data_IF_524645894709
#
_entry.id   IF_524645894709
#
_cell.length_a   1.000
_cell.length_b   1.000
_cell.length_c   1.000
_cell.angle_alpha   90.00
_cell.angle_beta   90.00
_cell.angle_gamma   90.00
#
_symmetry.space_group_name_H-M   'P 1'
#
loop_
_entity.id
_entity.type
_entity.pdbx_description
1 polymer ?
#
# COMPACT_ATOMS: atom_id res chain seq x y z
N UNK A 1 -11.77 15.03 -1.40
CA UNK A 1 -11.42 15.54 -2.18
C UNK A 1 -9.99 16.38 -1.67
N UNK A 2 -9.16 15.48 -1.35
CA UNK A 2 -7.84 15.98 -0.56
C UNK A 2 -7.17 17.11 -1.73
N UNK A 3 -6.84 18.34 -1.16
CA UNK A 3 -5.91 19.44 -1.67
C UNK A 3 -4.79 19.39 -1.06
N UNK A 4 -3.86 18.26 -0.59
CA UNK A 4 -2.57 18.47 -0.23
C UNK A 4 -1.63 19.42 -1.44
N UNK A 5 -1.15 20.11 -0.70
CA UNK A 5 -0.17 21.07 -1.66
C UNK A 5 0.64 21.00 -2.33
N UNK A 6 1.15 19.92 -2.21
CA UNK A 6 2.13 19.08 -3.56
C UNK A 6 1.68 18.22 -4.63
N UNK A 7 0.24 18.03 -4.81
CA UNK A 7 -0.60 17.42 -5.07
C UNK A 7 -1.28 18.35 -6.21
N UNK A 8 -1.49 18.16 -7.79
CA UNK A 8 -2.00 18.69 -8.61
C UNK A 8 -3.23 17.55 -9.36
N UNK A 9 -3.58 16.82 -8.81
CA UNK A 9 -4.63 15.83 -8.91
C UNK A 9 -5.99 16.03 -9.03
N UNK A 10 -6.37 16.58 -8.07
CA UNK A 10 -7.57 17.26 -8.21
C UNK A 10 -7.99 18.56 -8.91
N UNK A 11 -6.97 18.79 -9.62
CA UNK A 11 -6.95 19.99 -10.40
C UNK A 11 -7.53 19.09 -12.06
N UNK A 12 -6.67 18.21 -12.39
CA UNK A 12 -6.38 17.69 -13.69
C UNK A 12 -7.69 16.67 -13.64
N UNK A 13 -8.31 15.78 -12.74
CA UNK A 13 -8.78 14.87 -12.79
C UNK A 13 -10.44 15.23 -12.09
N UNK A 14 -10.83 16.30 -11.66
CA UNK A 14 -12.24 16.51 -10.76
C UNK A 14 -12.49 16.15 -9.64
N UNK A 15 -13.35 16.39 -9.56
CA UNK A 15 -13.55 15.63 -7.67
C UNK A 15 -13.99 14.21 -7.66
N UNK A 16 -14.03 13.39 -6.74
CA UNK A 16 -14.58 11.88 -6.33
C UNK A 16 -15.71 11.64 -6.67
N UNK A 17 -15.66 11.09 -7.79
CA UNK A 17 -16.81 10.50 -8.49
C UNK A 17 -17.06 8.25 -8.02
N UNK A 18 -17.97 8.06 -6.97
CA UNK A 18 -18.26 6.76 -6.95
C UNK A 18 -19.12 5.85 -7.81
N UNK A 19 -18.18 5.25 -8.60
CA UNK A 19 -19.14 3.79 -9.76
C UNK A 19 -19.71 3.29 -8.70
N UNK A 20 -21.21 2.70 -8.59
CA UNK A 20 -22.13 2.19 -8.09
C UNK A 20 -21.40 0.88 -7.73
N UNK A 21 -21.53 0.20 -6.71
CA UNK A 21 -21.19 -0.65 -6.10
C UNK A 21 -21.36 -1.92 -6.75
N UNK A 22 -22.69 -2.13 -7.49
CA UNK A 22 -23.58 -2.76 -7.91
C UNK A 22 -22.77 -3.02 -9.49
N UNK A 23 -21.99 -2.10 -10.08
CA UNK A 23 -21.23 -1.87 -11.14
C UNK A 23 -19.98 -2.44 -10.98
N UNK A 24 -19.67 -2.10 -10.11
CA UNK A 24 -18.32 -2.49 -9.23
C UNK A 24 -17.73 -4.19 -9.43
N UNK A 25 -18.87 -4.72 -8.79
CA UNK A 25 -19.18 -5.97 -8.46
C UNK A 25 -19.12 -6.81 -9.73
N UNK A 26 -20.37 -6.51 -10.38
CA UNK A 26 -20.33 -7.03 -11.68
C UNK A 26 -19.29 -7.22 -12.43
N UNK A 27 -18.02 -6.20 -12.63
CA UNK A 27 -16.72 -6.22 -13.15
C UNK A 27 -16.38 -7.10 -12.48
N UNK A 28 -15.78 -6.83 -11.08
CA UNK A 28 -15.11 -7.70 -10.57
C UNK A 28 -15.53 -9.34 -10.80
N UNK A 29 -16.57 -9.91 -10.65
CA UNK A 29 -17.17 -11.33 -10.82
C UNK A 29 -16.79 -11.24 -12.31
N UNK A 30 -16.91 -10.72 -13.25
CA UNK A 30 -16.57 -11.36 -14.51
C UNK A 30 -14.90 -11.46 -14.51
N UNK A 31 -14.21 -10.39 -14.01
CA UNK A 31 -13.09 -10.64 -14.12
C UNK A 31 -12.32 -12.54 -13.47
N UNK A 32 -12.50 -12.76 -12.22
CA UNK A 32 -12.93 -13.46 -11.58
C UNK A 32 -13.11 -14.87 -12.18
N UNK A 33 -14.49 -14.65 -13.25
CA UNK A 33 -15.06 -16.21 -13.61
C UNK A 33 -14.06 -16.21 -15.41
N UNK A 34 -13.94 -15.02 -15.27
CA UNK A 34 -12.48 -15.19 -16.79
C UNK A 34 -11.31 -15.90 -16.41
N UNK A 35 -11.00 -16.16 -14.80
CA UNK A 35 -9.71 -16.83 -14.16
C UNK A 35 -8.87 -15.81 -13.56
N UNK A 36 -8.85 -14.22 -13.44
CA UNK A 36 -8.22 -13.40 -13.03
C UNK A 36 -8.24 -14.20 -11.42
N UNK A 37 -7.03 -13.99 -10.72
CA UNK A 37 -6.59 -14.41 -9.26
C UNK A 37 -6.16 -13.76 -8.12
N UNK A 38 -6.12 -12.46 -8.88
CA UNK A 38 -5.92 -11.05 -8.05
C UNK A 38 -6.59 -9.51 -8.52
N UNK A 39 -7.20 -9.03 -7.61
CA UNK A 39 -8.07 -7.80 -8.14
C UNK A 39 -7.52 -6.79 -7.02
N UNK A 40 -6.80 -6.11 -8.02
CA UNK A 40 -6.31 -4.32 -7.46
C UNK A 40 -7.06 -3.33 -7.09
N UNK A 41 -7.58 -3.43 -6.31
CA UNK A 41 -8.36 -1.61 -5.89
C UNK A 41 -7.91 -0.80 -5.70
N UNK A 42 -8.03 -0.02 -6.73
CA UNK A 42 -7.44 1.27 -7.05
C UNK A 42 -7.84 2.29 -7.48
N UNK A 43 -7.48 3.73 -6.59
CA UNK A 43 -8.05 4.99 -6.97
C UNK A 43 -7.25 6.23 -6.84
N UNK A 44 -7.95 7.14 -6.53
CA UNK A 44 -7.14 8.23 -6.22
C UNK A 44 -7.09 8.16 -4.24
N UNK A 45 -8.38 7.92 -3.62
CA UNK A 45 -8.38 7.26 -2.59
C UNK A 45 -9.35 6.23 -1.74
N UNK A 46 -9.10 5.06 -2.02
CA UNK A 46 -9.49 4.12 -1.95
C UNK A 46 -10.37 3.99 -0.40
N UNK A 47 -10.45 4.34 -0.06
CA UNK A 47 -10.97 4.61 1.30
C UNK A 47 -12.08 5.49 1.40
N UNK A 48 -11.99 6.71 0.58
CA UNK A 48 -13.19 7.50 -0.08
C UNK A 48 -14.24 7.42 -0.42
N UNK A 49 -14.28 6.41 -1.38
CA UNK A 49 -15.25 5.28 -1.97
C UNK A 49 -16.98 5.52 -1.49
N UNK A 50 -17.65 6.21 -2.15
CA UNK A 50 -19.24 6.16 -1.43
C UNK A 50 -19.38 7.18 -0.58
N UNK A 51 -18.22 8.41 -0.38
CA UNK A 51 -18.31 9.33 0.14
C UNK A 51 -19.22 10.70 -0.62
N UNK A 52 -18.99 10.50 -1.70
CA UNK A 52 -19.87 10.94 -2.74
C UNK A 52 -21.37 11.28 -3.03
N UNK A 53 -21.66 10.08 -3.05
CA UNK A 53 -22.90 9.60 -2.94
C UNK A 53 -23.78 9.32 -1.58
N UNK A 54 -23.04 9.52 -0.80
CA UNK A 54 -23.56 9.72 0.93
C UNK A 54 -24.03 7.88 1.24
N UNK A 55 -22.73 7.23 0.39
CA UNK A 55 -23.01 5.93 0.89
C UNK A 55 -24.57 4.98 -0.08
N UNK A 56 -24.53 5.94 -0.86
CA UNK A 56 -26.19 4.90 -1.33
C UNK A 56 -26.31 3.29 -1.89
N UNK A 57 -26.88 2.77 -1.17
CA UNK A 57 -27.38 1.83 -1.75
C UNK A 57 -27.65 1.40 -2.88
N UNK A 58 -26.75 0.35 -3.63
CA UNK A 58 -27.24 -0.30 -5.04
C UNK A 58 -28.05 -1.93 -5.01
N UNK A 59 -27.64 -2.48 -5.79
CA UNK A 59 -27.69 -3.94 -5.77
C UNK A 59 -26.97 -4.76 -6.36
N UNK A 60 -26.63 -6.01 -6.02
CA UNK A 60 -26.13 -7.33 -6.57
C UNK A 60 -26.77 -8.69 -6.09
N UNK A 61 -26.68 -8.99 -7.28
CA UNK A 61 -27.58 -10.35 -6.93
C UNK A 61 -28.38 -10.10 -6.23
N UNK A 62 -29.44 -9.18 -6.51
CA UNK A 62 -30.72 -9.11 -5.97
C UNK A 62 -30.22 -8.71 -4.47
N UNK A 63 -29.61 -8.68 -3.89
CA UNK A 63 -29.23 -8.15 -2.66
C UNK A 63 -28.70 -6.58 -2.13
N UNK A 64 -29.23 -6.28 -1.22
CA UNK A 64 -28.21 -4.57 -1.34
C UNK A 64 -27.46 -4.21 -0.95
N UNK A 65 -26.76 -3.79 -1.74
CA UNK A 65 -25.27 -3.63 -1.13
C UNK A 65 -24.80 -1.96 -0.92
N UNK A 66 -24.50 -1.70 0.17
CA UNK A 66 -24.08 0.08 0.32
C UNK A 66 -22.27 0.26 -0.78
N UNK A 67 -22.54 1.56 -1.57
CA UNK A 67 -21.21 1.93 -1.75
C UNK A 67 -20.47 2.60 -0.94
N UNK A 68 -19.83 1.82 -0.07
CA UNK A 68 -18.86 1.86 0.65
C UNK A 68 -17.64 1.06 0.85
N UNK A 69 -16.65 1.56 1.54
CA UNK A 69 -15.18 1.36 0.88
C UNK A 69 -15.37 -0.30 1.86
N UNK A 70 -15.95 -0.25 3.10
CA UNK A 70 -16.14 -1.53 4.37
C UNK A 70 -17.26 -2.61 3.62
N UNK A 71 -17.94 -2.45 2.41
CA UNK A 71 -19.40 -3.18 2.16
C UNK A 71 -18.15 -4.06 0.96
N UNK A 72 -17.74 -2.71 0.23
CA UNK A 72 -17.30 -2.87 -1.13
C UNK A 72 -15.75 -4.21 -0.80
N UNK A 73 -15.10 -3.81 0.06
CA UNK A 73 -13.97 -4.85 0.49
C UNK A 73 -14.43 -6.20 1.11
N UNK A 74 -15.13 -5.95 1.97
CA UNK A 74 -16.15 -7.27 1.76
C UNK A 74 -16.24 -8.48 0.65
N UNK A 75 -17.51 -7.67 -0.14
CA UNK A 75 -18.35 -8.23 -0.94
C UNK A 75 -17.02 -8.61 -2.28
N UNK A 76 -15.90 -7.82 -2.39
CA UNK A 76 -14.82 -8.41 -3.12
C UNK A 76 -14.29 -9.76 -2.90
N UNK A 77 -14.00 -9.68 -1.68
CA UNK A 77 -13.46 -10.64 -0.59
C UNK A 77 -14.24 -12.38 -0.87
N UNK A 78 -15.14 -12.32 -0.60
CA UNK A 78 -16.60 -13.35 -0.91
C UNK A 78 -16.15 -14.04 -2.59
N UNK A 79 -15.58 -13.36 -3.61
CA UNK A 79 -15.35 -13.86 -4.84
C UNK A 79 -14.27 -14.92 -5.15
N UNK A 80 -13.56 -15.00 -4.02
CA UNK A 80 -12.51 -15.96 -3.64
C UNK A 80 -11.16 -15.75 -4.84
N UNK A 81 -11.20 -14.65 -4.73
CA UNK A 81 -9.74 -14.22 -5.37
C UNK A 81 -8.86 -13.11 -4.71
N UNK A 82 -7.33 -13.00 -4.59
CA UNK A 82 -7.12 -11.95 -3.96
C UNK A 82 -7.16 -11.00 -4.64
N UNK A 83 -7.70 -10.07 -2.96
CA UNK A 83 -8.19 -8.46 -3.07
C UNK A 83 -6.88 -7.89 -2.61
N UNK A 84 -6.52 -6.51 -3.28
CA UNK A 84 -5.26 -5.84 -2.75
C UNK A 84 -5.66 -4.38 -2.72
N UNK A 85 -5.84 -4.09 -1.60
CA UNK A 85 -5.91 -2.22 -1.39
C UNK A 85 -5.38 -1.44 -1.24
N UNK A 86 -5.04 -0.67 -2.62
CA UNK A 86 -4.45 0.78 -2.44
C UNK A 86 -4.73 2.18 -2.42
N UNK A 87 -3.82 2.60 -2.05
CA UNK A 87 -4.18 4.70 -2.03
C UNK A 87 -5.26 4.48 -0.98
N UNK A 88 -5.38 4.12 0.37
CA UNK A 88 -6.46 4.11 1.15
C UNK A 88 -5.55 5.36 2.45
N UNK A 89 -6.20 6.56 2.07
CA UNK A 89 -5.73 7.53 3.27
C UNK A 89 -6.01 7.51 4.54
N UNK A 90 -5.28 7.39 5.64
CA UNK A 90 -5.44 7.04 6.86
C UNK A 90 -7.37 7.56 7.74
N UNK A 91 -8.21 7.44 7.30
CA UNK A 91 -9.00 7.87 8.03
C UNK A 91 -9.64 6.57 8.97
N UNK A 92 -10.49 7.39 10.50
CA UNK A 92 -10.77 6.13 10.93
C UNK A 92 -11.33 5.03 10.42
N UNK A 93 -12.46 4.92 9.92
CA UNK A 93 -13.04 4.25 9.34
C UNK A 93 -12.31 3.01 8.65
N UNK A 94 -10.92 3.49 8.52
CA UNK A 94 -9.69 2.54 7.50
C UNK A 94 -9.76 1.10 8.93
N UNK A 95 -9.65 1.45 9.86
CA UNK A 95 -9.67 0.20 11.36
C UNK A 95 -10.41 -0.76 10.64
N UNK A 96 -11.67 -0.44 10.24
CA UNK A 96 -12.96 -1.43 10.25
C UNK A 96 -12.18 -2.88 9.21
N UNK A 97 -11.75 -2.28 7.89
CA UNK A 97 -11.12 -3.42 7.21
C UNK A 97 -9.99 -4.04 7.62
N UNK A 98 -9.61 -3.77 9.04
CA UNK A 98 -8.16 -4.86 9.16
C UNK A 98 -9.05 -5.98 9.36
N UNK A 99 -9.84 -6.41 9.99
CA UNK A 99 -10.83 -7.66 10.89
C UNK A 99 -10.68 -8.59 9.66
N UNK A 100 -11.30 -7.75 8.00
CA UNK A 100 -11.23 -8.77 6.92
C UNK A 100 -10.22 -9.23 6.43
N UNK A 101 -8.45 -8.37 6.65
CA UNK A 101 -7.47 -9.04 6.46
C UNK A 101 -7.04 -10.13 7.50
N UNK A 102 -7.46 -9.94 8.72
CA UNK A 102 -6.67 -11.01 9.92
C UNK A 102 -8.06 -12.21 9.56
N UNK A 103 -9.16 -12.00 8.83
CA UNK A 103 -9.92 -13.12 8.58
C UNK A 103 -9.90 -14.07 7.44
N UNK A 104 -8.57 -13.47 6.74
CA UNK A 104 -7.93 -14.05 5.29
C UNK A 104 -8.91 -13.63 4.22
N UNK A 105 -10.04 -12.72 4.48
CA UNK A 105 -11.10 -12.42 3.10
C UNK A 105 -10.51 -11.61 2.38
N UNK A 106 -9.82 -10.63 2.74
CA UNK A 106 -9.21 -9.92 1.59
C UNK A 106 -7.49 -9.79 2.07
N UNK A 107 -6.62 -9.48 1.23
CA UNK A 107 -5.14 -9.94 1.36
C UNK A 107 -4.73 -8.69 2.79
N UNK A 108 -3.86 -9.25 3.67
CA UNK A 108 -3.25 -8.59 4.70
C UNK A 108 -2.41 -7.70 4.24
N UNK A 109 -2.96 -6.49 3.57
CA UNK A 109 -1.87 -5.53 2.74
C UNK A 109 -2.87 -4.11 2.80
N UNK A 110 -2.11 -3.56 3.46
CA UNK A 110 -2.69 -2.08 3.33
C UNK A 110 -1.24 -0.71 2.81
N UNK A 111 -1.65 0.02 2.02
CA UNK A 111 -1.32 0.73 1.17
C UNK A 111 -1.53 2.61 1.54
N UNK A 112 -0.77 2.91 2.98
CA UNK A 112 -1.46 4.08 3.64
C UNK A 112 -0.15 4.97 3.29
N UNK A 113 -0.41 6.31 2.30
CA UNK A 113 0.68 7.50 1.98
C UNK A 113 1.06 8.19 2.90
N UNK A 114 1.60 8.07 4.19
CA UNK A 114 1.77 9.08 5.08
C UNK A 114 2.59 10.45 4.45
N UNK A 115 3.33 10.28 3.53
CA UNK A 115 4.14 11.55 3.21
C UNK A 115 4.87 11.83 4.31
N UNK A 116 4.90 12.24 5.71
CA UNK A 116 5.98 12.53 6.22
C UNK A 116 5.36 12.12 8.01
N UNK A 117 6.32 12.25 8.52
CA UNK A 117 5.84 12.07 10.55
C UNK A 117 6.01 13.17 10.78
N UNK A 118 6.90 14.33 10.95
CA UNK A 118 6.85 15.69 11.77
C UNK A 118 5.59 16.54 11.12
N UNK A 119 4.97 16.98 12.21
CA UNK A 119 3.35 17.51 12.75
C UNK A 119 3.73 18.52 11.91
N UNK A 120 4.85 19.76 12.23
CA UNK A 120 4.37 21.16 11.13
C UNK A 120 4.38 20.68 9.43
N UNK A 121 5.49 19.71 8.89
CA UNK A 121 5.32 19.46 7.53
C UNK A 121 4.23 19.14 6.91
N UNK A 122 3.25 17.79 8.01
CA UNK A 122 2.34 17.44 7.66
C UNK A 122 1.15 18.27 7.68
N UNK A 123 1.11 19.60 8.50
CA UNK A 123 -0.14 20.38 8.08
C UNK A 123 0.29 21.70 7.10
N UNK A 124 2.20 22.11 6.56
CA UNK A 124 2.20 22.62 5.23
C UNK A 124 1.46 21.62 4.49
N UNK A 125 1.70 20.21 4.22
CA UNK A 125 1.31 19.77 3.31
C UNK A 125 -0.65 19.52 2.92
N UNK A 126 -0.94 20.01 4.37
CA UNK A 126 -2.44 19.93 4.28
C UNK A 126 -2.68 18.13 4.61
N UNK A 127 -2.02 17.59 5.32
CA UNK A 127 -2.35 16.21 5.75
C UNK A 127 -2.58 16.42 7.21
N UNK A 128 -3.32 14.78 7.70
CA UNK A 128 -3.57 14.73 9.17
C UNK A 128 -1.86 14.27 9.76
N UNK A 129 -1.83 15.59 10.69
CA UNK A 129 -0.62 15.79 11.68
C UNK A 129 -0.40 15.50 13.10
N UNK A 130 -0.65 13.95 12.92
CA UNK A 130 -0.19 13.36 13.85
C UNK A 130 0.40 12.02 14.23
N UNK A 131 1.81 11.73 14.04
CA UNK A 131 2.56 10.82 14.17
C UNK A 131 2.30 9.54 15.36
N UNK A 132 2.16 10.33 16.37
CA UNK A 132 1.86 9.09 18.22
C UNK A 132 0.37 8.61 17.21
N UNK A 133 -0.66 9.26 16.69
CA UNK A 133 -1.81 8.40 16.48
C UNK A 133 -1.36 7.50 15.10
N UNK A 134 -1.19 7.81 14.41
CA UNK A 134 -0.30 6.50 13.70
C UNK A 134 0.51 5.68 14.13
N UNK A 135 1.26 5.74 14.78
CA UNK A 135 2.10 4.66 15.71
C UNK A 135 0.79 4.14 16.55
N UNK A 136 0.14 4.11 17.10
CA UNK A 136 -0.98 3.56 17.60
C UNK A 136 -1.89 2.58 17.32
N UNK A 137 -1.90 3.52 15.94
CA UNK A 137 -3.11 2.77 14.87
C UNK A 137 -2.05 1.48 14.23
N UNK A 138 -1.26 1.56 13.69
CA UNK A 138 -0.34 0.74 13.62
C UNK A 138 0.21 -0.50 14.21
N UNK A 139 0.12 -0.04 15.81
CA UNK A 139 0.20 -1.15 16.76
C UNK A 139 -0.85 -1.93 16.72
N UNK A 140 -2.29 -0.85 16.62
CA UNK A 140 -3.67 -1.80 16.97
C UNK A 140 -4.06 -2.73 16.06
N UNK A 141 -3.37 -2.02 14.79
CA UNK A 141 -3.52 -2.85 13.02
C UNK A 141 -2.85 -4.30 13.22
N UNK A 142 -1.92 -4.15 13.46
CA UNK A 142 -0.56 -5.50 13.72
C UNK A 142 -1.26 -6.70 14.89
N UNK A 143 -2.30 -5.67 15.77
CA UNK A 143 -2.64 -6.32 17.28
C UNK A 143 -3.80 -7.55 16.91
N UNK A 144 -4.56 -6.89 15.64
CA UNK A 144 -6.17 -7.68 15.09
C UNK A 144 -5.36 -8.44 13.86
N UNK A 145 -4.28 -7.94 12.87
CA UNK A 145 -3.74 -8.76 11.91
C UNK A 145 -2.22 -8.73 11.96
N UNK A 146 -1.91 -9.80 12.76
CA UNK A 146 0.07 -9.51 12.72
C UNK A 146 0.68 -10.22 11.19
N UNK A 147 0.13 -10.53 10.66
CA UNK A 147 0.47 -10.49 9.22
C UNK A 147 0.22 -9.34 8.23
N UNK A 148 -0.08 -8.46 9.00
CA UNK A 148 -0.28 -7.23 8.15
C UNK A 148 0.98 -6.53 7.84
N UNK A 149 0.84 -6.57 6.04
CA UNK A 149 1.84 -5.94 5.29
C UNK A 149 1.43 -4.12 5.15
N UNK A 150 2.36 -3.50 5.81
CA UNK A 150 1.85 -2.12 5.80
C UNK A 150 3.32 -1.49 4.92
N UNK A 151 2.56 -1.36 3.59
CA UNK A 151 2.94 -0.34 2.53
C UNK A 151 3.03 1.53 3.20
N UNK A 152 3.73 2.41 2.78
CA UNK A 152 3.63 3.70 2.90
C UNK A 152 4.39 4.22 1.65
N UNK A 153 3.82 5.72 1.44
CA UNK A 153 4.93 6.55 0.48
C UNK A 153 5.62 7.56 1.55
N UNK A 154 6.17 8.30 0.91
CA UNK A 154 7.06 9.86 2.13
C UNK A 154 7.79 10.67 0.47
N UNK A 155 7.46 11.90 0.97
CA UNK A 155 8.39 13.07 0.72
C UNK A 155 9.28 13.52 1.27
N UNK A 156 10.42 13.35 1.08
CA UNK A 156 11.91 14.34 1.67
C UNK A 156 12.00 15.52 0.84
N UNK A 157 12.90 16.39 1.65
CA UNK A 157 13.49 17.59 1.18
C UNK A 157 11.98 18.52 0.90
N UNK A 158 10.45 18.24 1.43
CA UNK A 158 9.64 19.41 1.27
C UNK A 158 9.85 20.67 1.68
N UNK A 159 9.50 22.31 1.15
CA UNK A 159 10.00 23.13 1.36
C UNK A 159 9.44 23.58 3.01
N UNK A 160 10.73 24.25 3.55
CA UNK A 160 10.93 24.11 4.93
C UNK A 160 11.71 23.61 5.61
N UNK A 161 11.62 22.03 5.36
CA UNK A 161 11.64 20.99 5.81
C UNK A 161 13.02 21.27 6.39
N UNK A 162 13.24 21.14 8.01
CA UNK A 162 15.11 21.14 8.12
C UNK A 162 14.93 19.80 8.61
N UNK A 163 16.87 19.49 9.23
CA UNK A 163 17.30 18.59 9.37
C UNK A 163 16.92 17.67 10.69
N UNK A 164 16.67 18.53 11.35
CA UNK A 164 15.66 18.22 12.68
C UNK A 164 14.84 17.27 12.34
N UNK A 165 14.18 18.03 11.88
CA UNK A 165 12.46 17.54 11.12
C UNK A 165 12.40 16.38 10.16
N UNK A 166 13.54 16.06 9.45
CA UNK A 166 14.17 14.97 8.70
C UNK A 166 14.50 13.42 9.20
N UNK A 167 15.61 13.98 10.70
CA UNK A 167 15.48 13.21 11.58
C UNK A 167 14.28 12.63 12.37
N UNK A 168 13.08 13.38 12.75
CA UNK A 168 12.14 12.54 12.84
C UNK A 168 11.55 11.90 12.17
N UNK A 169 11.35 12.83 11.20
CA UNK A 169 10.97 11.29 9.98
C UNK A 169 11.89 9.93 10.33
N UNK A 170 13.26 9.92 10.25
CA UNK A 170 13.95 8.50 10.26
C UNK A 170 14.07 8.12 11.38
N UNK A 171 13.60 8.11 12.93
CA UNK A 171 12.70 8.24 14.39
C UNK A 171 11.62 7.66 14.04
N UNK A 172 10.93 7.87 12.84
CA UNK A 172 9.45 7.35 13.00
C UNK A 172 9.54 6.24 12.17
N UNK A 173 10.17 6.06 11.25
CA UNK A 173 10.31 4.65 10.19
C UNK A 173 11.19 3.64 11.29
N UNK A 174 12.04 3.99 12.42
CA UNK A 174 12.63 2.96 12.80
C UNK A 174 11.42 2.50 13.74
N UNK A 175 10.50 3.40 14.84
CA UNK A 175 9.56 2.84 15.60
C UNK A 175 8.14 2.31 14.80
N UNK A 176 8.05 2.86 13.22
CA UNK A 176 6.95 2.60 12.73
C UNK A 176 7.28 0.80 12.09
N UNK A 177 8.02 0.40 12.05
CA UNK A 177 8.53 -0.70 11.35
C UNK A 177 7.99 -0.77 9.91
N UNK A 178 7.88 -0.15 9.51
CA UNK A 178 6.65 -0.15 8.04
C UNK A 178 7.32 -1.34 7.29
N UNK A 179 6.97 -2.22 6.54
CA UNK A 179 7.00 -3.62 5.53
C UNK A 179 7.63 -2.59 4.34
N UNK A 180 6.99 -1.80 3.60
CA UNK A 180 7.40 -1.42 2.38
C UNK A 180 6.74 -0.42 2.39
N UNK A 181 7.94 0.15 1.63
CA UNK A 181 8.38 1.95 2.01
C UNK A 181 8.95 2.64 0.66
N UNK A 182 8.04 3.17 -0.22
CA UNK A 182 8.79 4.67 -1.06
C UNK A 182 8.69 5.96 -0.48
N UNK A 183 10.09 6.35 -0.91
CA UNK A 183 10.07 7.83 -1.03
C UNK A 183 10.67 8.65 -2.08
N UNK A 184 10.51 9.53 -2.39
CA UNK A 184 10.49 10.70 -3.69
C UNK A 184 11.26 11.93 -2.76
N UNK A 185 12.13 12.44 -3.58
CA UNK A 185 12.39 14.07 -3.53
C UNK A 185 11.55 14.89 -3.61
N UNK A 186 11.28 16.02 -3.09
CA UNK A 186 10.32 16.67 -3.02
C UNK A 186 10.63 17.69 -4.48
N UNK A 187 9.99 17.10 -5.47
CA UNK A 187 9.59 18.20 -6.78
C UNK A 187 8.71 19.27 -7.05
N UNK A 188 8.99 20.13 -7.50
CA UNK A 188 7.88 21.65 -7.65
C UNK A 188 7.38 20.76 -9.09
N UNK A 189 5.68 20.95 -8.75
CA UNK A 189 4.86 20.45 -9.90
C UNK A 189 4.18 21.78 -10.57
N UNK A 190 3.85 21.79 -11.42
CA UNK A 190 3.19 23.12 -12.08
C UNK A 190 1.88 23.50 -11.79
N UNK A 191 1.37 24.66 -11.11
CA UNK A 191 0.26 24.33 -10.42
C UNK A 191 0.17 24.19 -9.42
N UNK A 192 1.11 23.11 -8.32
CA UNK A 192 0.84 23.01 -7.16
C UNK A 192 1.21 24.07 -5.56
N UNK A 193 0.41 24.30 -4.98
CA UNK A 193 0.36 25.22 -3.82
C UNK A 193 2.02 25.33 -3.34
N UNK A 194 2.16 23.91 -2.71
CA UNK A 194 3.64 23.94 -2.36
C UNK A 194 4.51 24.42 -3.03
N UNK A 195 4.76 25.18 -4.10
CA UNK A 195 5.65 26.11 -5.10
C UNK A 195 5.82 27.14 -4.74
N UNK A 196 4.91 28.15 -3.67
CA UNK A 196 4.64 28.99 -3.47
C UNK A 196 5.79 29.11 -1.68
N UNK A 197 5.38 28.09 -1.06
CA UNK A 197 5.93 27.91 -0.15
C UNK A 197 7.58 28.29 0.06
N UNK A 198 7.99 29.06 1.65
CA UNK A 198 9.35 29.92 1.60
C UNK A 198 10.44 28.58 1.81
N UNK A 199 11.54 28.52 1.60
CA UNK A 199 12.89 27.80 2.32
C UNK A 199 12.43 26.30 1.67
N UNK A 200 12.93 26.68 -0.01
CA UNK A 200 13.09 25.43 -0.37
C UNK A 200 13.96 24.40 -0.14
N UNK A 201 14.01 23.61 0.06
CA UNK A 201 15.42 22.77 0.46
C UNK A 201 16.26 22.65 -0.93
N UNK A 202 17.77 22.59 -1.09
CA UNK A 202 18.03 22.36 -2.26
C UNK A 202 18.24 21.25 -2.50
N UNK A 203 18.62 21.19 -3.89
CA UNK A 203 18.61 19.73 -4.55
C UNK A 203 19.59 18.58 -4.02
N UNK A 204 20.85 19.15 -3.92
CA UNK A 204 21.54 18.02 -3.55
C UNK A 204 21.57 17.46 -1.63
N UNK A 205 20.54 18.41 -1.32
CA UNK A 205 20.14 17.91 0.25
C UNK A 205 18.95 17.01 0.40
N UNK A 206 18.17 17.18 -0.83
CA UNK A 206 17.00 16.63 -1.27
C UNK A 206 17.23 15.11 -1.34
N UNK A 207 18.03 15.27 -2.35
CA UNK A 207 18.89 13.85 -2.87
C UNK A 207 19.83 13.42 -1.71
N UNK A 208 20.65 13.99 -1.20
CA UNK A 208 21.24 13.20 0.09
C UNK A 208 19.86 12.58 1.47
N UNK A 209 19.15 13.34 1.48
CA UNK A 209 17.80 12.81 2.55
C UNK A 209 17.34 11.28 1.98
N UNK A 210 16.79 11.75 1.20
CA UNK A 210 16.49 10.60 0.18
C UNK A 210 17.42 8.89 0.35
N UNK A 211 18.44 9.13 0.17
CA UNK A 211 19.68 8.05 -0.32
C UNK A 211 19.47 7.85 1.88
N UNK A 212 19.62 8.74 2.72
CA UNK A 212 19.74 7.96 4.09
C UNK A 212 18.59 7.56 4.59
N UNK A 213 17.63 8.25 4.14
CA UNK A 213 15.93 7.53 3.96
C UNK A 213 15.75 6.12 3.54
N UNK A 214 15.87 5.84 2.38
CA UNK A 214 16.08 4.42 1.62
C UNK A 214 17.13 3.62 2.36
N UNK A 215 18.07 3.68 2.98
CA UNK A 215 19.42 3.41 3.93
C UNK A 215 18.77 2.69 4.88
N UNK A 216 18.12 3.60 5.52
CA UNK A 216 17.04 3.26 6.96
C UNK A 216 16.20 2.18 7.05
N UNK A 217 15.13 2.34 5.57
CA UNK A 217 14.23 1.74 4.99
C UNK A 217 14.77 0.35 4.87
N UNK A 218 15.50 0.37 4.01
CA UNK A 218 16.21 -0.86 3.34
C UNK A 218 16.93 -1.90 4.39
N UNK A 219 17.21 -1.51 5.93
CA UNK A 219 18.31 -2.38 6.78
C UNK A 219 16.78 -2.55 7.51
N UNK A 220 15.70 -1.95 7.89
CA UNK A 220 14.14 -2.60 8.23
C UNK A 220 13.57 -3.59 7.66
N UNK A 221 13.47 -3.25 6.38
CA UNK A 221 12.64 -4.61 5.59
C UNK A 221 13.77 -5.89 5.37
N UNK A 222 14.88 -5.61 5.31
CA UNK A 222 15.82 -6.92 5.45
C UNK A 222 15.60 -7.91 6.86
N UNK A 223 15.93 -6.65 7.95
CA UNK A 223 15.64 -7.41 8.78
C UNK A 223 14.19 -8.16 9.26
N UNK A 224 12.86 -7.58 8.19
CA UNK A 224 11.80 -8.27 8.43
C UNK A 224 11.33 -9.61 7.45
N UNK A 225 12.00 -9.15 6.30
CA UNK A 225 12.51 -10.29 5.54
C UNK A 225 13.18 -11.74 5.93
N UNK A 226 13.99 -11.31 6.49
CA UNK A 226 15.08 -12.78 7.30
C UNK A 226 13.59 -13.31 8.18
N UNK A 227 13.14 -12.71 9.10
CA UNK A 227 11.93 -13.59 9.83
C UNK A 227 11.26 -14.69 9.17
N UNK A 228 11.23 -14.18 7.58
CA UNK A 228 9.91 -15.05 6.75
C UNK A 228 10.82 -16.31 6.35
N UNK A 229 12.18 -16.24 6.47
CA UNK A 229 13.22 -17.28 6.17
C UNK A 229 12.90 -18.84 6.60
N UNK A 230 12.64 -19.87 6.20
CA UNK A 230 11.60 -21.18 6.90
C UNK A 230 10.38 -21.19 6.60
N UNK A 231 9.67 -20.16 6.71
CA UNK A 231 8.33 -20.05 6.84
C UNK A 231 7.58 -20.93 5.47
N UNK A 232 6.53 -21.12 5.52
CA UNK A 232 5.82 -21.45 4.72
C UNK A 232 4.74 -20.19 4.09
N UNK A 233 4.41 -20.38 3.11
CA UNK A 233 3.74 -18.81 2.48
C UNK A 233 2.64 -19.52 1.03
N UNK A 234 2.23 -18.95 0.73
CA UNK A 234 1.16 -19.25 -0.66
C UNK A 234 1.84 -17.76 -2.00
N UNK A 235 2.19 -17.92 -2.78
CA UNK A 235 2.93 -16.98 -3.94
C UNK A 235 2.04 -17.17 -4.74
N UNK A 236 1.55 -15.96 -5.77
CA UNK A 236 0.86 -15.63 -6.92
C UNK A 236 2.46 -16.10 -8.05
N UNK A 237 2.36 -16.80 -9.05
CA UNK A 237 3.38 -16.93 -9.97
C UNK A 237 3.02 -15.50 -10.97
N UNK A 238 4.12 -14.75 -11.07
CA UNK A 238 3.47 -13.53 -12.43
C UNK A 238 4.29 -14.16 -13.66
N UNK A 239 5.67 -15.21 -13.69
CA UNK A 239 5.71 -15.17 -15.25
C UNK A 239 7.06 -16.63 -14.86
N UNK A 240 8.01 -16.01 -15.92
CA UNK A 240 9.60 -16.62 -15.88
C UNK A 240 10.07 -15.78 -16.61
N UNK A 241 11.40 -15.95 -15.98
CA UNK A 241 12.59 -15.24 -17.07
C UNK A 241 13.78 -16.59 -16.86
N UNK A 242 14.99 -15.70 -17.70
CA UNK A 242 16.78 -16.72 -17.83
C UNK A 242 17.05 -17.51 -16.56
N UNK A 243 16.39 -16.34 -15.10
CA UNK A 243 16.60 -16.80 -14.01
C UNK A 243 15.81 -17.83 -13.00
N UNK A 244 14.59 -18.20 -13.40
CA UNK A 244 13.68 -18.85 -12.86
C UNK A 244 12.07 -18.59 -13.17
N UNK A 245 11.57 -18.74 -11.73
CA UNK A 245 10.07 -18.28 -11.40
C UNK A 245 9.76 -17.38 -10.84
N UNK A 246 9.11 -16.43 -11.65
CA UNK A 246 8.93 -14.85 -10.31
C UNK A 246 7.51 -14.72 -10.32
N UNK A 247 7.73 -14.90 -8.45
CA UNK A 247 6.27 -14.45 -8.08
C UNK A 247 6.26 -13.55 -7.22
N UNK A 248 5.26 -13.60 -6.23
CA UNK A 248 5.16 -12.30 -5.38
C UNK A 248 4.01 -13.12 -4.13
N UNK A 249 4.60 -12.96 -3.33
CA UNK A 249 3.86 -13.06 -1.63
C UNK A 249 2.64 -12.08 -1.48
N UNK A 250 1.77 -12.24 -0.71
CA UNK A 250 0.58 -11.54 -0.11
C UNK A 250 0.97 -9.96 0.21
N UNK A 251 2.10 -10.15 0.73
CA UNK A 251 2.87 -9.01 1.16
C UNK A 251 3.74 -8.23 -0.06
N UNK A 252 3.33 -8.34 -1.73
CA UNK A 252 4.18 -7.83 -2.54
C UNK A 252 2.77 -7.60 -3.23
N UNK A 253 3.06 -5.95 -4.02
CA UNK A 253 1.95 -5.51 -4.97
C UNK A 253 3.01 -5.66 -6.83
N UNK A 254 2.34 -5.79 -7.30
CA UNK A 254 2.69 -5.93 -9.08
C UNK A 254 3.42 -4.33 -9.21
N UNK A 255 4.64 -5.25 -9.83
CA UNK A 255 5.90 -3.98 -10.20
C UNK A 255 6.22 -2.78 -8.80
N UNK A 256 5.59 -2.69 -8.05
CA UNK A 256 6.29 -2.04 -6.98
C UNK A 256 6.88 -1.90 -5.27
N UNK A 257 6.33 -3.30 -5.19
CA UNK A 257 7.21 -3.98 -3.95
C UNK A 257 8.16 -5.01 -4.41
N UNK A 258 8.48 -6.10 -3.74
CA UNK A 258 9.51 -6.99 -3.92
C UNK A 258 9.20 -8.55 -4.83
N UNK A 259 9.91 -9.08 -5.10
CA UNK A 259 9.76 -10.28 -5.52
C UNK A 259 10.27 -11.83 -4.68
N UNK A 260 9.32 -12.62 -5.15
CA UNK A 260 9.54 -14.02 -4.69
C UNK A 260 10.24 -14.33 -6.37
N UNK A 261 11.69 -14.99 -5.74
CA UNK A 261 12.34 -15.99 -6.62
C UNK A 261 12.18 -17.66 -6.31
N UNK A 262 11.66 -18.17 -7.67
CA UNK A 262 11.24 -19.90 -7.05
C UNK A 262 11.91 -20.66 -7.38
N UNK A 263 13.25 -21.53 -6.84
CA UNK A 263 13.63 -22.26 -7.46
C UNK A 263 13.80 -23.58 -7.92
N UNK A 264 13.94 -23.92 -9.32
CA UNK A 264 13.94 -25.28 -9.61
C UNK A 264 12.86 -24.89 -10.87
N UNK A 265 13.02 -26.09 -11.70
CA UNK A 265 11.87 -26.93 -13.15
C UNK A 265 10.31 -27.01 -12.35
N UNK A 266 9.34 -25.77 -12.62
CA UNK A 266 8.02 -26.54 -12.33
C UNK A 266 6.83 -26.22 -13.19
N UNK A 267 6.32 -26.82 -13.72
CA UNK A 267 4.96 -26.40 -14.69
C UNK A 267 4.36 -25.38 -14.03
N UNK A 268 4.63 -24.47 -13.73
CA UNK A 268 3.23 -23.38 -12.92
C UNK A 268 3.66 -22.42 -14.60
N UNK A 269 2.04 -21.84 -14.34
CA UNK A 269 1.93 -20.59 -14.56
C UNK A 269 1.03 -19.12 -14.67
N UNK A 270 1.51 -17.85 -15.28
CA UNK A 270 1.07 -16.63 -15.03
C UNK A 270 -0.58 -16.96 -14.27
N UNK A 271 -0.34 -16.48 -12.81
CA UNK A 271 -1.44 -16.71 -12.07
C UNK A 271 -1.90 -17.88 -11.27
N UNK A 272 -1.26 -18.64 -11.17
CA UNK A 272 -1.10 -20.14 -10.47
C UNK A 272 -0.47 -19.49 -8.88
N UNK A 273 -1.26 -20.12 -8.15
CA UNK A 273 -1.08 -19.85 -6.68
C UNK A 273 -0.06 -21.28 -6.08
N UNK A 274 0.54 -20.92 -5.61
CA UNK A 274 1.42 -22.20 -5.18
C UNK A 274 2.59 -21.81 -3.60
N UNK A 275 2.13 -23.14 -3.21
CA UNK A 275 2.79 -23.30 -1.83
C UNK A 275 4.20 -23.20 -1.67
N UNK A 276 5.12 -22.24 -1.09
CA UNK A 276 6.37 -22.46 -1.04
C UNK A 276 7.05 -22.28 0.31
N UNK A 277 8.09 -22.95 0.66
CA UNK A 277 9.17 -22.62 1.70
C UNK A 277 10.18 -21.42 1.50
N UNK A 278 10.26 -20.52 1.85
CA UNK A 278 11.16 -19.16 1.87
C UNK A 278 12.79 -19.83 2.17
N UNK A 279 13.48 -19.78 1.16
CA UNK A 279 14.89 -19.98 1.69
C UNK A 279 16.03 -19.37 1.75
N UNK A 280 15.43 -17.77 1.28
CA UNK A 280 16.81 -16.63 1.44
C UNK A 280 15.99 -15.52 1.04
N UNK A 281 16.56 -14.11 1.68
CA UNK A 281 16.03 -12.99 1.27
C UNK A 281 17.18 -11.97 1.21
N UNK A 282 17.00 -10.72 0.21
CA UNK A 282 17.88 -9.69 0.98
C UNK A 282 17.07 -8.62 1.19
N UNK A 283 16.86 -6.92 1.07
CA UNK A 283 16.87 -6.05 1.46
C UNK A 283 15.27 -5.58 0.90
N UNK A 284 14.83 -6.70 -0.34
CA UNK A 284 13.34 -6.41 -1.12
C UNK A 284 13.01 -7.55 -1.50
N UNK A 285 13.64 -8.77 -1.98
CA UNK A 285 12.88 -9.96 -1.95
C UNK A 285 13.51 -11.01 -1.74
N UNK A 286 12.99 -12.45 -1.61
CA UNK A 286 12.69 -13.55 -1.44
C UNK A 286 13.25 -14.87 -2.27
N UNK A 287 13.66 -15.91 -1.91
CA UNK A 287 14.10 -16.91 -3.01
C UNK A 287 13.26 -17.92 -2.23
N UNK A 288 12.63 -19.05 -2.60
CA UNK A 288 11.69 -20.10 -2.44
C UNK A 288 11.87 -21.37 -3.13
N UNK A 289 11.38 -21.97 -2.72
CA UNK A 289 11.12 -23.54 -3.44
C UNK A 289 9.76 -24.23 -2.71
N UNK A 290 9.33 -24.46 -3.98
CA UNK A 290 7.73 -25.13 -3.97
C UNK A 290 7.79 -26.22 -3.22
N UNK A 291 7.15 -26.31 -2.23
CA UNK A 291 6.69 -27.73 -1.29
C UNK A 291 5.26 -28.63 -1.98
N UNK A 292 5.54 -30.40 -1.97
CA UNK A 292 4.54 -30.31 -2.59
C UNK A 292 3.79 -30.87 -1.23
#
# INVERSE_FOLDING_TARGET
NHRCTFCIIPALRGDLVSRPVGEVMDEAEGLVSAGVKELLVVSQDTSAYGLDTRYRSDFWHGKPLKTRFLELSAALGELGAWVRLHYVYPYPHVDDVIPLMADGLILPYLDVPLQHANHNILKAMKRPANAENVLRRIEKWRGICPDITLRSTFIVGFPGETEEQFRELLDFLQLAQLDRVGAFAYSPVEGAEANALPNHVAEEVKEERLQRFMAVQASISEQKLSRRVGGIEDVIIDGRDEEGIIARSKGDAPEIDGMVFVNGEHDCKAGDIVRVRITDHNAHDLWAEIIK
#
